data_IF_675091364566
#
_entry.id   IF_675091364566
#
_cell.length_a   1.000
_cell.length_b   1.000
_cell.length_c   1.000
_cell.angle_alpha   90.00
_cell.angle_beta   90.00
_cell.angle_gamma   90.00
#
_symmetry.space_group_name_H-M   'P 1'
#
loop_
_entity.id
_entity.type
_entity.pdbx_description
1 polymer ?
#
# COMPACT_ATOMS: atom_id res chain seq x y z
N UNK A 1 30.13 33.28 9.53
CA UNK A 1 29.87 33.12 8.24
C UNK A 1 28.89 32.09 7.74
N UNK A 2 27.80 31.90 7.12
CA UNK A 2 26.65 30.61 6.95
C UNK A 2 27.17 29.39 6.16
N UNK A 3 27.78 28.53 6.90
CA UNK A 3 28.36 27.26 6.43
C UNK A 3 27.15 26.72 5.64
N UNK A 4 27.30 26.90 4.32
CA UNK A 4 26.71 25.92 3.33
C UNK A 4 26.65 24.57 3.38
N UNK A 5 26.35 24.20 4.14
CA UNK A 5 26.49 22.73 4.51
C UNK A 5 25.93 21.86 3.32
N UNK A 6 26.81 21.35 2.17
CA UNK A 6 26.40 20.76 1.20
C UNK A 6 25.06 19.21 0.96
N UNK A 7 24.36 19.52 2.26
CA UNK A 7 23.48 18.47 2.73
C UNK A 7 22.35 19.47 2.43
N UNK A 8 22.19 20.57 2.86
CA UNK A 8 20.89 21.11 3.28
C UNK A 8 20.15 21.49 1.74
N UNK A 9 20.59 21.18 0.51
CA UNK A 9 19.79 21.66 -0.75
C UNK A 9 18.95 20.37 -1.15
N UNK A 10 19.59 19.53 -0.52
CA UNK A 10 19.10 18.07 -0.90
C UNK A 10 17.56 17.70 0.13
N UNK A 11 18.74 17.86 1.78
CA UNK A 11 17.43 17.96 2.83
C UNK A 11 15.96 19.03 2.32
N UNK A 12 16.23 19.93 1.91
CA UNK A 12 14.97 21.06 1.16
C UNK A 12 13.82 20.56 0.13
N UNK A 13 14.60 20.41 -1.01
CA UNK A 13 14.06 19.60 -1.86
C UNK A 13 13.24 18.39 -1.77
N UNK A 14 13.90 17.75 -1.01
CA UNK A 14 13.10 16.19 -0.32
C UNK A 14 11.76 16.83 0.88
N UNK A 15 12.31 17.64 1.54
CA UNK A 15 10.90 17.76 2.42
C UNK A 15 9.91 18.90 1.31
N UNK A 16 10.46 19.45 0.81
CA UNK A 16 9.36 20.43 0.51
C UNK A 16 8.11 18.98 -0.70
N UNK A 17 8.93 18.57 -1.45
CA UNK A 17 8.36 17.32 -2.31
C UNK A 17 7.15 16.64 -1.05
N UNK A 18 7.55 15.84 -0.15
CA UNK A 18 7.03 15.33 0.70
C UNK A 18 5.78 15.81 1.14
N UNK A 19 6.01 17.46 1.64
CA UNK A 19 5.34 18.54 1.84
C UNK A 19 3.90 19.00 0.68
N UNK A 20 4.56 19.08 -0.45
CA UNK A 20 3.33 19.10 -1.24
C UNK A 20 2.60 18.16 -1.59
N UNK A 21 3.02 16.68 -1.68
CA UNK A 21 2.58 15.28 -1.99
C UNK A 21 2.16 14.65 -0.37
N UNK A 22 2.58 15.19 0.43
CA UNK A 22 1.35 15.47 1.72
C UNK A 22 0.11 15.88 2.06
N UNK A 23 0.16 17.51 1.17
CA UNK A 23 -0.69 17.98 1.21
C UNK A 23 -1.78 17.79 -0.03
N UNK A 24 -1.44 17.45 -1.02
CA UNK A 24 -2.51 16.95 -1.80
C UNK A 24 -3.03 15.52 -1.91
N UNK A 25 -2.28 14.71 -0.80
CA UNK A 25 -2.88 13.34 -0.63
C UNK A 25 -4.05 13.78 0.81
N UNK A 26 -4.19 15.24 1.70
CA UNK A 26 -4.53 15.36 2.23
C UNK A 26 -6.00 15.98 2.35
N UNK A 27 -5.76 16.84 1.03
CA UNK A 27 -6.89 17.59 0.35
C UNK A 27 -7.42 16.51 -0.46
N UNK A 28 -7.01 15.07 -1.32
CA UNK A 28 -7.70 14.07 -1.00
C UNK A 28 -8.62 13.23 0.07
N UNK A 29 -7.74 13.45 0.68
CA UNK A 29 -8.69 12.20 1.86
C UNK A 29 -9.90 13.21 2.54
N UNK A 30 -9.56 14.76 2.61
CA UNK A 30 -11.01 15.38 2.69
C UNK A 30 -12.15 15.54 1.57
N UNK A 31 -11.90 15.27 0.22
CA UNK A 31 -12.69 15.41 -0.75
C UNK A 31 -13.67 13.92 -0.48
N UNK A 32 -12.67 12.55 -0.21
CA UNK A 32 -13.23 11.65 0.20
C UNK A 32 -14.37 11.27 0.89
N UNK A 33 -13.89 11.99 2.04
CA UNK A 33 -14.59 11.86 3.25
C UNK A 33 -15.85 12.38 3.11
N UNK A 34 -15.85 14.48 2.47
CA UNK A 34 -17.42 14.22 2.03
C UNK A 34 -18.32 13.33 1.06
N UNK A 35 -17.19 12.91 -0.22
CA UNK A 35 -18.25 12.08 -0.88
C UNK A 35 -18.48 10.50 0.10
N UNK A 36 -18.16 10.49 1.18
CA UNK A 36 -18.47 9.48 1.67
C UNK A 36 -17.97 7.98 0.64
N UNK A 37 -16.68 7.98 0.25
CA UNK A 37 -15.60 7.14 -0.35
C UNK A 37 -14.83 6.71 0.81
N UNK A 38 -14.46 5.40 0.88
CA UNK A 38 -13.28 4.73 1.55
C UNK A 38 -11.89 5.54 0.74
N UNK A 39 -11.16 5.94 1.98
CA UNK A 39 -10.22 6.86 1.48
C UNK A 39 -8.81 5.41 1.96
N UNK A 40 -8.25 5.11 0.81
CA UNK A 40 -6.79 4.28 1.35
C UNK A 40 -6.11 4.53 1.16
N UNK A 41 -5.04 5.79 1.82
CA UNK A 41 -4.12 5.78 2.05
C UNK A 41 -3.02 6.01 3.07
N UNK A 42 -2.44 5.99 3.34
CA UNK A 42 -1.47 6.23 5.13
C UNK A 42 -0.68 7.13 5.09
N UNK A 43 -0.43 7.71 3.74
CA UNK A 43 0.88 8.27 3.09
C UNK A 43 0.55 10.37 3.82
N UNK A 44 -0.70 10.37 4.73
CA UNK A 44 -0.52 12.39 4.93
C UNK A 44 0.33 12.19 5.95
N UNK A 45 -0.13 11.78 6.82
CA UNK A 45 0.71 12.63 8.35
C UNK A 45 2.26 12.05 7.94
N UNK A 46 2.96 11.03 7.46
CA UNK A 46 4.33 10.73 7.23
C UNK A 46 4.61 11.85 6.30
N UNK A 47 4.55 12.00 5.48
CA UNK A 47 4.74 12.79 4.35
C UNK A 47 5.14 14.43 4.86
N UNK A 48 3.64 14.71 5.71
CA UNK A 48 3.99 16.05 6.02
C UNK A 48 5.15 16.33 7.22
N UNK A 49 4.59 15.45 8.23
CA UNK A 49 5.76 15.46 9.21
C UNK A 49 7.49 15.52 8.87
N UNK A 50 7.46 14.09 7.99
CA UNK A 50 8.79 14.41 7.82
C UNK A 50 9.27 15.08 6.71
N UNK A 51 8.16 15.93 5.71
CA UNK A 51 8.41 16.73 5.22
C UNK A 51 9.47 18.05 5.77
N UNK A 52 8.49 18.84 6.88
CA UNK A 52 9.00 19.83 8.07
C UNK A 52 10.22 19.64 8.77
N UNK A 53 10.29 18.24 9.36
CA UNK A 53 11.57 18.21 9.54
C UNK A 53 12.62 17.59 8.82
N UNK A 54 12.45 17.26 7.39
CA UNK A 54 13.99 17.51 6.21
C UNK A 54 13.71 18.89 6.13
N UNK A 55 12.84 19.93 5.84
CA UNK A 55 13.22 21.76 5.82
C UNK A 55 13.84 22.26 7.12
N UNK A 56 13.53 21.32 8.29
CA UNK A 56 14.37 22.02 9.39
C UNK A 56 15.78 21.38 9.15
N UNK A 57 16.21 20.58 8.20
CA UNK A 57 17.22 20.30 8.65
C UNK A 57 17.61 18.80 9.36
N UNK A 58 17.22 18.26 9.91
CA UNK A 58 16.99 17.09 10.80
C UNK A 58 17.53 15.97 9.80
N UNK A 59 18.93 15.50 10.47
CA UNK A 59 19.25 14.53 9.65
C UNK A 59 18.77 13.25 10.32
N UNK A 60 18.52 13.15 11.43
CA UNK A 60 17.54 11.86 12.06
C UNK A 60 16.30 11.76 11.03
N UNK A 61 15.65 12.47 10.73
CA UNK A 61 14.55 12.37 9.80
C UNK A 61 14.92 12.10 8.46
N UNK A 62 16.20 12.42 7.65
CA UNK A 62 16.48 11.94 6.65
C UNK A 62 16.56 10.90 6.82
N UNK A 63 17.09 9.89 7.65
CA UNK A 63 17.68 8.73 8.00
C UNK A 63 16.24 7.67 7.80
N UNK A 64 15.50 8.36 8.76
CA UNK A 64 13.98 7.57 9.12
C UNK A 64 13.03 7.30 7.37
N UNK A 65 13.23 8.68 7.00
CA UNK A 65 12.55 8.70 5.29
C UNK A 65 12.99 8.12 4.52
N UNK A 66 14.26 7.71 4.33
CA UNK A 66 15.38 6.84 3.78
C UNK A 66 14.59 5.46 3.79
N UNK A 67 14.97 4.94 4.86
CA UNK A 67 14.31 3.68 5.03
C UNK A 67 12.97 3.36 4.81
N UNK A 68 11.90 4.68 5.34
CA UNK A 68 10.37 4.17 5.00
C UNK A 68 10.46 4.12 3.58
N UNK A 69 11.41 5.30 2.53
CA UNK A 69 11.40 5.03 1.22
C UNK A 69 11.74 4.06 0.44
N UNK A 70 12.49 3.10 1.21
CA UNK A 70 13.39 1.54 0.51
C UNK A 70 12.00 0.70 1.53
N UNK A 71 11.67 0.73 2.36
CA UNK A 71 10.90 -0.66 2.65
C UNK A 71 9.56 -0.77 1.78
N UNK A 72 8.80 0.61 1.60
CA UNK A 72 7.95 0.90 0.57
C UNK A 72 7.79 0.65 -0.91
N UNK A 73 9.88 0.88 -1.57
CA UNK A 73 10.04 0.18 -2.64
C UNK A 73 9.76 -1.39 -2.43
N UNK A 74 10.49 -1.55 -1.42
CA UNK A 74 10.50 -3.13 -1.27
C UNK A 74 9.13 -4.20 -0.79
N UNK A 75 8.47 -3.41 -0.42
CA UNK A 75 7.35 -3.50 0.11
C UNK A 75 6.16 -3.80 -1.41
N UNK A 76 6.23 -2.66 -2.13
CA UNK A 76 5.79 -2.70 -3.39
C UNK A 76 6.01 -4.21 -4.73
N UNK A 77 7.56 -4.08 -4.78
CA UNK A 77 8.02 -4.64 -5.58
C UNK A 77 7.76 -6.60 -4.92
N UNK A 78 7.79 -6.50 -3.84
CA UNK A 78 6.99 -8.11 -3.21
C UNK A 78 5.95 -8.27 -3.40
N UNK A 79 4.96 -7.13 -3.33
CA UNK A 79 3.32 -7.31 -3.65
C UNK A 79 3.08 -7.54 -4.83
N UNK A 80 4.35 -6.93 -5.64
CA UNK A 80 3.90 -7.20 -7.15
C UNK A 80 4.03 -8.65 -7.80
N UNK A 81 5.26 -8.88 -6.95
CA UNK A 81 5.72 -10.37 -7.25
C UNK A 81 4.64 -11.88 -6.69
N UNK A 82 4.35 -11.15 -5.48
CA UNK A 82 3.40 -12.28 -4.56
C UNK A 82 1.89 -11.90 -5.19
N UNK A 83 1.18 -11.17 -5.88
CA UNK A 83 0.11 -10.57 -6.47
C UNK A 83 -0.63 -11.60 -7.30
N UNK A 84 -0.52 -12.22 -7.82
CA UNK A 84 -0.89 -14.06 -8.92
C UNK A 84 -1.19 -14.63 -7.82
N UNK A 85 -0.51 -15.01 -6.51
CA UNK A 85 -0.95 -16.09 -5.48
C UNK A 85 -2.22 -15.15 -4.56
N UNK A 86 -1.86 -13.77 -4.45
CA UNK A 86 -3.08 -12.83 -3.72
C UNK A 86 -4.26 -13.09 -4.95
N UNK A 87 -4.97 -12.75 -5.76
CA UNK A 87 -5.78 -12.80 -6.78
C UNK A 87 -5.37 -13.47 -7.68
N UNK A 88 -6.11 -14.19 -8.63
CA UNK A 88 -6.33 -15.39 -9.70
C UNK A 88 -6.28 -13.81 -10.77
N UNK A 89 -5.09 -14.06 -12.16
CA UNK A 89 -4.84 -12.95 -13.13
C UNK A 89 -5.69 -12.74 -13.85
N UNK A 90 -6.85 -13.82 -14.01
CA UNK A 90 -8.19 -13.28 -14.89
C UNK A 90 -9.14 -12.43 -14.01
N UNK A 91 -8.81 -12.42 -12.73
CA UNK A 91 -9.81 -11.80 -11.81
C UNK A 91 -9.39 -10.05 -12.04
N UNK A 92 -7.93 -9.86 -11.83
CA UNK A 92 -7.45 -8.78 -12.16
C UNK A 92 -7.70 -8.45 -14.19
N UNK A 93 -7.14 -9.33 -14.63
CA UNK A 93 -7.15 -8.91 -15.98
C UNK A 93 -8.97 -8.41 -15.92
N UNK A 94 -9.61 -8.68 -15.91
CA UNK A 94 -11.35 -8.80 -15.70
C UNK A 94 -11.54 -6.94 -15.53
N UNK A 95 -10.59 -6.94 -13.78
CA UNK A 95 -11.16 -5.66 -13.36
C UNK A 95 -10.69 -4.22 -14.11
N UNK A 96 -9.21 -4.70 -14.75
CA UNK A 96 -8.84 -3.40 -15.54
C UNK A 96 -9.85 -3.20 -16.62
N UNK A 97 -10.65 -4.66 -17.35
CA UNK A 97 -11.17 -4.11 -18.60
C UNK A 97 -12.61 -3.49 -18.06
N UNK A 98 -12.97 -3.93 -16.77
CA UNK A 98 -14.45 -3.44 -16.62
C UNK A 98 -14.13 -1.77 -15.93
N UNK A 99 -13.07 -1.59 -15.22
CA UNK A 99 -12.56 0.11 -14.76
C UNK A 99 -11.65 0.27 -15.36
N UNK A 100 -11.13 0.02 -16.89
CA UNK A 100 -10.22 1.27 -17.49
C UNK A 100 -9.59 2.06 -16.70
N UNK A 101 -10.52 3.30 -16.94
CA UNK A 101 -9.98 4.56 -16.05
C UNK A 101 -9.30 4.18 -15.08
N UNK A 102 -9.80 3.86 -13.85
CA UNK A 102 -9.75 3.15 -12.29
C UNK A 102 -8.37 2.71 -12.86
N UNK A 103 -8.33 1.78 -13.47
CA UNK A 103 -7.41 1.44 -13.45
C UNK A 103 -5.97 1.69 -14.34
N UNK A 104 -6.19 2.28 -15.09
CA UNK A 104 -4.76 3.73 -15.51
C UNK A 104 -4.69 4.72 -14.33
N UNK A 105 -5.36 5.29 -13.62
CA UNK A 105 -5.29 5.97 -12.73
C UNK A 105 -4.08 5.57 -11.50
N UNK A 106 -5.16 4.03 -11.14
CA UNK A 106 -3.89 3.75 -10.05
C UNK A 106 -2.50 2.83 -10.56
N UNK A 107 -2.14 2.63 -11.95
CA UNK A 107 -0.98 2.57 -12.65
C UNK A 107 -0.24 3.77 -12.50
N UNK A 108 -0.95 4.92 -13.33
CA UNK A 108 -0.06 6.05 -13.31
C UNK A 108 0.66 6.68 -11.42
N UNK A 109 -0.35 6.65 -10.62
CA UNK A 109 -0.21 6.80 -9.15
C UNK A 109 0.78 5.61 -8.71
N UNK A 110 0.89 4.10 -8.66
CA UNK A 110 1.48 3.25 -8.70
C UNK A 110 3.31 3.81 -8.96
N UNK A 111 3.42 4.32 -11.01
CA UNK A 111 4.43 4.76 -11.26
C UNK A 111 4.79 6.21 -10.17
N UNK A 112 4.32 6.38 -10.39
CA UNK A 112 4.25 8.00 -9.48
C UNK A 112 5.49 7.73 -8.16
N UNK A 113 4.61 6.65 -7.49
CA UNK A 113 5.21 6.85 -5.92
C UNK A 113 6.18 5.80 -6.47
N UNK A 114 6.29 5.11 -7.00
CA UNK A 114 7.66 4.56 -6.95
C UNK A 114 8.98 5.36 -7.36
N UNK A 115 8.40 6.07 -8.68
CA UNK A 115 9.42 7.15 -8.56
C UNK A 115 9.57 7.83 -7.82
N UNK A 116 8.77 8.62 -6.97
CA UNK A 116 9.19 8.98 -5.70
C UNK A 116 9.76 8.45 -4.85
N UNK A 117 9.27 7.74 -4.31
CA UNK A 117 10.46 6.96 -3.17
C UNK A 117 11.67 6.25 -3.90
N UNK A 118 11.72 6.22 -4.80
CA UNK A 118 13.22 5.38 -5.11
C UNK A 118 13.88 7.52 -5.04
N UNK A 119 13.70 8.39 -5.49
CA UNK A 119 14.38 9.41 -5.58
C UNK A 119 14.58 9.95 -4.98
N UNK A 120 13.58 9.88 -3.35
CA UNK A 120 13.64 10.32 -1.61
C UNK A 120 14.72 9.24 -1.44
N UNK A 121 14.94 8.11 -1.95
CA UNK A 121 15.86 6.95 -1.37
C UNK A 121 17.70 7.83 -1.86
N UNK A 122 17.70 8.02 -3.31
CA UNK A 122 18.55 8.47 -4.09
C UNK A 122 18.66 10.25 -2.93
N UNK A 123 18.55 10.54 -3.35
CA UNK A 123 18.50 12.50 -2.76
C UNK A 123 19.05 12.42 -1.22
N UNK A 124 18.44 11.53 -0.08
CA UNK A 124 18.49 11.17 1.38
C UNK A 124 19.87 10.49 1.16
N UNK A 125 19.97 9.52 0.64
CA UNK A 125 21.55 8.49 -0.03
C UNK A 125 22.83 9.13 -0.68
N UNK A 126 22.91 10.66 -0.63
CA UNK A 126 23.55 11.33 -1.44
C UNK A 126 24.84 10.79 -0.35
N UNK A 127 25.76 11.07 -1.49
CA UNK A 127 27.28 11.26 -0.01
C UNK A 127 27.48 12.60 0.89
N UNK A 128 27.02 13.73 0.51
CA UNK A 128 26.75 14.59 1.41
C UNK A 128 25.96 14.55 2.28
N UNK A 129 24.80 13.96 2.23
CA UNK A 129 23.49 13.72 3.11
C UNK A 129 24.44 12.40 4.78
N UNK A 130 25.07 11.68 3.81
CA UNK A 130 25.59 10.47 4.51
C UNK A 130 26.88 11.07 5.23
N UNK A 131 27.42 11.73 5.11
CA UNK A 131 28.93 12.92 5.46
C UNK A 131 28.60 13.32 6.90
N UNK A 132 27.47 14.43 6.59
CA UNK A 132 26.56 15.04 7.69
C UNK A 132 26.11 14.09 8.59
N UNK A 133 25.31 13.23 7.64
CA UNK A 133 24.91 12.31 9.18
C UNK A 133 25.97 11.09 10.11
N UNK A 134 27.18 11.02 9.25
CA UNK A 134 28.65 10.38 10.29
C UNK A 134 29.42 11.64 11.06
N UNK A 135 28.82 12.86 10.64
CA UNK A 135 29.77 13.62 10.86
C UNK A 135 28.82 13.82 12.55
N UNK A 136 27.60 14.24 11.92
CA UNK A 136 26.65 14.06 13.50
C UNK A 136 26.72 13.36 14.55
N UNK A 137 27.46 12.45 14.30
CA UNK A 137 27.94 10.85 15.09
C UNK A 137 26.26 10.10 15.19
N UNK A 138 25.61 10.16 14.21
CA UNK A 138 24.38 9.01 14.04
C UNK A 138 25.10 7.90 12.99
N UNK A 139 24.52 6.97 13.46
CA UNK A 139 24.55 5.52 13.17
C UNK A 139 24.41 5.56 11.26
N UNK A 140 24.91 5.32 10.67
CA UNK A 140 24.58 5.06 8.91
C UNK A 140 24.05 3.36 9.02
N UNK A 141 22.67 3.55 9.39
CA UNK A 141 22.31 2.21 9.17
C UNK A 141 22.34 1.34 8.04
N UNK A 142 22.10 0.44 8.00
CA UNK A 142 22.47 -0.83 6.78
C UNK A 142 20.93 -0.69 6.37
N UNK A 143 20.58 -0.59 4.66
CA UNK A 143 19.73 -0.51 4.06
C UNK A 143 18.94 -1.99 3.89
N UNK A 144 19.55 -3.31 4.72
CA UNK A 144 19.00 -4.41 4.59
C UNK A 144 17.77 -4.66 5.28
N UNK A 145 17.98 -4.26 6.73
CA UNK A 145 16.55 -4.04 7.30
C UNK A 145 15.14 -3.53 7.07
N UNK A 146 15.42 -2.54 6.03
CA UNK A 146 14.16 -1.79 5.69
C UNK A 146 13.57 -2.69 4.31
N UNK A 147 14.42 -3.41 3.35
CA UNK A 147 14.20 -4.13 2.49
C UNK A 147 13.42 -5.88 3.24
N UNK A 148 14.58 -6.04 4.31
CA UNK A 148 13.33 -7.12 5.16
C UNK A 148 11.76 -7.01 5.77
N UNK A 149 12.01 -5.76 6.49
CA UNK A 149 10.92 -5.32 6.31
C UNK A 149 9.36 -5.23 5.54
N UNK A 150 10.22 -4.90 4.22
CA UNK A 150 9.38 -4.50 3.10
C UNK A 150 8.70 -6.08 2.75
N UNK A 151 9.94 -7.08 2.01
CA UNK A 151 9.28 -7.77 2.34
C UNK A 151 9.06 -9.34 2.91
N UNK A 152 8.82 -8.67 4.09
CA UNK A 152 8.30 -9.37 5.11
C UNK A 152 7.06 -9.37 5.17
N UNK A 153 6.59 -8.09 5.67
CA UNK A 153 4.87 -8.00 5.06
C UNK A 153 4.34 -7.99 3.91
N UNK A 154 4.93 -8.36 2.55
CA UNK A 154 4.70 -8.99 1.71
C UNK A 154 4.15 -10.59 1.58
N UNK A 155 4.90 -11.21 2.39
CA UNK A 155 4.83 -12.57 2.50
C UNK A 155 3.82 -12.87 3.41
N UNK A 156 3.62 -12.13 5.28
CA UNK A 156 2.67 -11.92 5.93
C UNK A 156 1.50 -12.01 4.93
N UNK A 157 1.09 -11.22 3.90
CA UNK A 157 0.39 -10.66 3.23
C UNK A 157 -0.08 -12.45 2.29
N UNK A 158 0.64 -12.77 1.43
CA UNK A 158 0.43 -14.29 0.91
C UNK A 158 0.06 -14.98 1.77
N UNK A 159 0.54 -15.56 3.06
CA UNK A 159 0.58 -16.70 3.71
C UNK A 159 -1.39 -16.39 4.23
N UNK A 160 -1.34 -15.09 4.97
CA UNK A 160 -2.44 -14.67 5.30
C UNK A 160 -3.86 -15.00 4.30
N UNK A 161 -3.49 -14.40 3.15
CA UNK A 161 -4.51 -14.35 1.54
C UNK A 161 -4.53 -16.23 1.23
N UNK A 162 -3.53 -16.91 1.31
CA UNK A 162 -3.92 -18.66 0.93
C UNK A 162 -4.42 -18.97 2.24
N UNK A 163 -4.32 -18.63 3.60
CA UNK A 163 -4.75 -19.29 4.82
C UNK A 163 -6.24 -19.15 4.58
N UNK A 164 -6.74 -17.70 4.17
CA UNK A 164 -8.37 -17.47 4.50
C UNK A 164 -8.81 -18.53 3.15
N UNK A 165 -7.89 -18.38 1.72
CA UNK A 165 -8.68 -19.62 0.35
C UNK A 165 -9.25 -20.96 1.22
N UNK A 166 -8.60 -21.58 2.04
CA UNK A 166 -8.49 -23.10 2.39
C UNK A 166 -9.15 -23.10 3.53
N UNK A 167 -10.03 -21.92 4.32
CA UNK A 167 -11.15 -22.23 5.04
C UNK A 167 -12.25 -22.90 4.80
N UNK A 168 -12.82 -23.70 5.18
CA UNK A 168 -14.44 -24.00 5.36
C UNK A 168 -15.41 -23.22 5.22
N UNK A 169 -15.12 -21.89 5.59
CA UNK A 169 -16.26 -20.48 5.61
C UNK A 169 -15.95 -20.46 4.13
N UNK A 170 -14.64 -20.03 3.48
CA UNK A 170 -14.44 -20.17 1.61
C UNK A 170 -14.96 -20.64 0.73
N UNK A 171 -14.71 -21.60 1.44
CA UNK A 171 -15.67 -23.49 0.79
C UNK A 171 -17.09 -22.61 0.42
N UNK A 172 -17.55 -22.91 1.47
CA UNK A 172 -19.26 -22.40 1.81
C UNK A 172 -19.69 -20.92 1.23
N UNK A 173 -18.65 -19.91 0.94
CA UNK A 173 -19.35 -18.91 0.66
C UNK A 173 -19.39 -19.12 -0.86
N UNK A 174 -18.25 -19.98 -1.75
CA UNK A 174 -17.77 -19.86 -2.95
C UNK A 174 -19.37 -20.64 -3.65
N UNK A 175 -19.66 -21.62 -2.52
CA UNK A 175 -20.83 -22.71 -3.03
C UNK A 175 -22.15 -21.80 -2.90
N UNK A 176 -22.31 -20.78 -1.92
CA UNK A 176 -23.46 -20.19 -2.26
C UNK A 176 -22.90 -19.30 -3.36
N UNK A 177 -22.14 -18.40 -3.74
CA UNK A 177 -22.39 -17.48 -4.36
C UNK A 177 -22.87 -18.45 -5.78
N UNK A 178 -22.24 -19.75 -6.17
CA UNK A 178 -22.44 -20.27 -7.61
C UNK A 178 -23.71 -20.47 -7.44
N UNK A 179 -24.19 -21.33 -6.25
CA UNK A 179 -25.53 -21.78 -6.30
C UNK A 179 -26.49 -20.41 -6.65
N UNK A 180 -26.55 -19.10 -6.40
CA UNK A 180 -27.39 -18.53 -6.72
C UNK A 180 -26.63 -17.79 -7.76
N UNK A 181 -25.43 -17.78 -8.61
CA UNK A 181 -25.42 -16.99 -10.06
C UNK A 181 -24.86 -18.02 -11.19
N UNK A 182 -25.24 -19.41 -10.57
CA UNK A 182 -24.81 -20.11 -11.71
C UNK A 182 -22.94 -20.52 -12.48
N UNK A 183 -23.07 -21.81 -12.74
CA UNK A 183 -21.56 -22.28 -13.21
C UNK A 183 -20.74 -20.92 -14.43
N UNK A 184 -21.59 -20.29 -14.70
CA UNK A 184 -21.10 -19.00 -15.82
C UNK A 184 -19.42 -18.52 -15.00
N UNK A 185 -19.63 -18.26 -13.85
CA UNK A 185 -18.55 -17.61 -12.90
C UNK A 185 -17.45 -18.24 -12.37
N UNK A 186 -16.52 -17.44 -12.72
CA UNK A 186 -15.03 -18.31 -11.60
C UNK A 186 -15.58 -17.41 -10.39
N UNK A 187 -14.80 -17.98 -9.49
CA UNK A 187 -15.17 -17.38 -8.08
C UNK A 187 -13.98 -17.33 -6.97
N UNK A 188 -14.04 -16.35 -6.16
CA UNK A 188 -12.67 -16.28 -5.47
C UNK A 188 -12.94 -14.91 -4.03
N UNK A 189 -12.88 -15.69 -2.87
CA UNK A 189 -13.52 -15.30 -1.69
C UNK A 189 -12.38 -14.15 -1.47
N UNK A 190 -12.69 -12.94 -1.67
CA UNK A 190 -12.27 -11.46 -1.49
C UNK A 190 -11.99 -10.84 0.00
N UNK A 191 -13.04 -10.76 0.66
CA UNK A 191 -13.11 -10.27 2.08
C UNK A 191 -13.99 -11.58 3.17
N UNK A 192 -14.07 -11.67 4.16
CA UNK A 192 -14.50 -12.40 5.25
C UNK A 192 -14.23 -12.25 6.70
N UNK A 193 -15.43 -11.43 7.42
CA UNK A 193 -14.85 -10.76 8.67
C UNK A 193 -16.05 -12.15 9.10
N UNK A 194 -15.97 -12.31 10.59
CA UNK A 194 -16.74 -13.05 11.91
C UNK A 194 -16.57 -11.99 12.93
N UNK A 195 -18.05 -11.40 13.07
CA UNK A 195 -18.14 -10.87 14.44
C UNK A 195 -18.85 -11.56 15.38
N UNK A 196 -18.81 -11.63 16.80
CA UNK A 196 -19.24 -12.51 17.97
C UNK A 196 -20.67 -10.96 18.16
N UNK A 197 -21.67 -11.93 17.98
CA UNK A 197 -22.90 -11.60 18.04
C UNK A 197 -23.71 -12.32 19.31
N UNK A 198 -24.81 -11.83 20.07
CA UNK A 198 -25.69 -12.30 20.94
C UNK A 198 -26.00 -13.54 20.77
N UNK A 199 -26.23 -13.82 19.20
CA UNK A 199 -27.47 -14.44 18.56
C UNK A 199 -26.28 -15.60 17.98
N UNK A 200 -24.85 -15.75 18.13
CA UNK A 200 -24.16 -16.23 17.62
C UNK A 200 -22.73 -16.13 16.88
N UNK A 201 -21.82 -16.65 15.63
CA UNK A 201 -20.69 -16.04 15.55
C UNK A 201 -21.22 -15.87 14.13
N UNK A 202 -21.30 -14.55 13.43
CA UNK A 202 -22.28 -13.77 12.43
C UNK A 202 -20.81 -13.95 11.46
N UNK A 203 -21.00 -14.79 10.44
CA UNK A 203 -20.10 -14.45 9.16
C UNK A 203 -20.25 -13.45 8.01
N UNK A 204 -19.73 -13.08 7.75
CA UNK A 204 -20.32 -12.02 6.59
C UNK A 204 -18.89 -11.67 6.10
N UNK A 205 -19.15 -11.21 4.35
CA UNK A 205 -18.37 -11.11 3.57
C UNK A 205 -18.77 -10.99 1.62
N UNK A 206 -17.66 -11.14 1.21
CA UNK A 206 -17.66 -10.60 -0.20
C UNK A 206 -17.32 -11.79 -1.01
N UNK A 207 -17.01 -12.27 -2.33
CA UNK A 207 -16.96 -12.97 -3.12
C UNK A 207 -16.79 -12.18 -4.62
N UNK A 208 -15.47 -12.45 -4.88
CA UNK A 208 -15.99 -11.83 -6.46
C UNK A 208 -15.75 -12.92 -7.35
N UNK A 209 -16.67 -12.71 -8.08
CA UNK A 209 -17.44 -13.43 -9.41
C UNK A 209 -17.07 -12.85 -10.77
N UNK A 210 -16.44 -13.42 -11.83
CA UNK A 210 -15.69 -12.83 -12.77
C UNK A 210 -16.06 -13.98 -13.86
N UNK A 211 -16.25 -13.46 -15.38
CA UNK A 211 -16.73 -14.07 -16.42
C UNK A 211 -15.73 -12.58 -17.76
N UNK A 212 -15.82 -13.32 -18.71
CA UNK A 212 -15.42 -12.75 -19.92
C UNK A 212 -15.76 -11.08 -19.93
N UNK A 213 -17.47 -10.89 -19.28
CA UNK A 213 -17.79 -9.76 -19.77
C UNK A 213 -17.59 -8.75 -18.69
N UNK A 214 -17.45 -9.54 -17.37
CA UNK A 214 -16.96 -8.48 -15.84
C UNK A 214 -16.83 -9.06 -15.34
N UNK A 215 -16.68 -8.35 -14.04
CA UNK A 215 -16.85 -8.61 -12.33
C UNK A 215 -18.10 -8.10 -11.62
N UNK A 216 -18.25 -8.65 -11.31
CA UNK A 216 -18.93 -9.06 -9.48
C UNK A 216 -18.93 -8.59 -7.91
N UNK A 217 -19.07 -8.30 -7.53
CA UNK A 217 -19.36 -8.77 -6.06
C UNK A 217 -20.16 -9.08 -5.29
N UNK A 218 -20.08 -10.61 -5.00
CA UNK A 218 -21.38 -11.17 -4.15
C UNK A 218 -21.34 -10.90 -2.96
N UNK A 219 -22.37 -10.49 -1.99
CA UNK A 219 -22.26 -10.24 -0.47
C UNK A 219 -22.55 -11.43 -0.03
N UNK A 220 -22.23 -12.15 0.84
CA UNK A 220 -22.80 -13.08 1.52
C UNK A 220 -22.96 -12.93 3.62
N UNK A 221 -23.65 -13.69 4.09
CA UNK A 221 -23.60 -13.08 5.21
C UNK A 221 -24.78 -14.75 6.05
N UNK A 222 -24.18 -14.86 6.74
CA UNK A 222 -24.93 -16.48 7.93
C UNK A 222 -24.66 -16.37 9.55
N UNK A 223 -25.38 -16.73 9.86
CA UNK A 223 -24.84 -17.03 11.65
C UNK A 223 -24.30 -18.52 12.17
N UNK A 224 -23.66 -18.74 12.37
CA UNK A 224 -23.27 -19.58 12.81
C UNK A 224 -23.35 -20.48 14.21
#
# INVERSE_FOLDING_TARGET
MPTDTPHRPHLHRTGLALLIVGGIDIAAWLICLVLDVPYVSSFNIFSVAGGIFLLRGSLRAASIVRRMSISMLALLAAVVLVSPLLQPPGLTLAMIKTHAALALLGGVLLVFTVALMAWLARELGAPPVLAATAAAGLKVRSTRWPIAMGAGIAVLLAGASMALQHTDAAARAIAQARAAHGDGYRYHLSLIQAKETPAGREITGTVSAWNGDGVKTVPFRWVQ
#
